data_IF_999861343181
#
_entry.id   IF_999861343181
#
_cell.length_a   1.000
_cell.length_b   1.000
_cell.length_c   1.000
_cell.angle_alpha   90.00
_cell.angle_beta   90.00
_cell.angle_gamma   90.00
#
_symmetry.space_group_name_H-M   'P 1'
#
loop_
_entity.id
_entity.type
_entity.pdbx_description
1 polymer ?
#
# COMPACT_ATOMS: atom_id res chain seq x y z
N UNK A 1 1.10 -10.94 19.39
CA UNK A 1 0.93 -13.48 19.56
C UNK A 1 1.30 -13.84 19.09
N UNK A 2 1.87 -15.27 19.34
CA UNK A 2 2.25 -16.18 18.35
C UNK A 2 1.32 -17.42 18.61
N UNK A 3 1.29 -17.65 17.50
CA UNK A 3 0.37 -19.05 17.14
C UNK A 3 1.24 -20.11 17.00
N UNK A 4 0.59 -21.57 17.21
CA UNK A 4 1.40 -22.52 16.32
C UNK A 4 0.53 -23.06 15.20
N UNK A 5 1.36 -22.37 13.91
CA UNK A 5 0.27 -22.67 12.70
C UNK A 5 1.31 -23.04 11.33
N UNK A 6 0.72 -24.15 11.17
CA UNK A 6 2.11 -24.99 10.19
C UNK A 6 2.28 -24.02 9.26
N UNK A 7 3.52 -24.18 8.44
CA UNK A 7 4.46 -23.65 7.54
C UNK A 7 3.56 -22.98 6.13
N UNK A 8 2.52 -24.38 5.80
CA UNK A 8 1.93 -23.65 4.30
C UNK A 8 1.37 -22.73 4.93
N UNK A 9 0.37 -22.78 6.15
CA UNK A 9 -0.47 -21.59 6.43
C UNK A 9 0.13 -20.32 6.50
N UNK A 10 1.25 -20.48 7.10
CA UNK A 10 1.74 -19.25 7.20
C UNK A 10 2.29 -18.62 6.20
N UNK A 11 2.70 -19.43 5.24
CA UNK A 11 3.21 -19.22 3.83
C UNK A 11 1.92 -18.10 2.71
N UNK A 12 0.81 -18.97 2.72
CA UNK A 12 -0.60 -17.85 2.45
C UNK A 12 -0.76 -16.63 3.51
N UNK A 13 -0.74 -16.87 4.47
CA UNK A 13 -0.52 -15.29 5.44
C UNK A 13 0.48 -14.23 4.58
N UNK A 14 1.53 -14.62 4.07
CA UNK A 14 2.63 -13.29 3.65
C UNK A 14 2.23 -13.18 2.18
N UNK A 15 1.46 -14.04 1.90
CA UNK A 15 0.60 -13.34 -0.16
C UNK A 15 0.21 -11.84 0.47
N UNK A 16 -0.98 -11.49 0.81
CA UNK A 16 -1.36 -10.34 1.32
C UNK A 16 -0.53 -9.31 1.30
N UNK A 17 0.49 -9.71 1.75
CA UNK A 17 1.95 -8.38 2.38
C UNK A 17 2.95 -8.21 1.12
N UNK A 18 3.17 -9.65 0.84
CA UNK A 18 4.37 -9.55 -0.58
C UNK A 18 2.97 -8.91 -1.85
N UNK A 19 2.13 -8.91 -1.79
CA UNK A 19 1.52 -8.19 -2.72
C UNK A 19 1.70 -7.05 -2.64
N UNK A 20 0.86 -6.12 -1.15
CA UNK A 20 1.32 -5.07 -0.97
C UNK A 20 2.39 -4.08 -0.92
N UNK A 21 3.85 -5.10 -0.73
CA UNK A 21 4.78 -4.46 -1.47
C UNK A 21 5.17 -4.20 -2.74
N UNK A 22 4.65 -5.24 -3.65
CA UNK A 22 5.03 -5.30 -5.18
C UNK A 22 4.00 -4.22 -5.55
N UNK A 23 3.08 -3.83 -4.90
CA UNK A 23 2.02 -2.65 -5.23
C UNK A 23 2.84 -1.37 -4.97
N UNK A 24 3.27 -1.46 -3.60
CA UNK A 24 4.18 0.13 -3.69
C UNK A 24 5.76 0.30 -4.53
N UNK A 25 6.11 -0.92 -4.29
CA UNK A 25 7.27 -0.30 -4.73
C UNK A 25 7.82 -0.63 -6.55
N UNK A 26 6.70 -1.04 -7.45
CA UNK A 26 6.40 -1.13 -8.38
C UNK A 26 5.20 -0.07 -8.55
N UNK A 27 4.37 0.15 -8.24
CA UNK A 27 3.31 0.82 -9.08
C UNK A 27 3.18 2.08 -8.81
N UNK A 28 3.20 2.11 -7.39
CA UNK A 28 3.33 3.14 -6.34
C UNK A 28 4.53 4.29 -6.77
N UNK A 29 6.04 3.57 -6.61
CA UNK A 29 6.86 4.42 -7.00
C UNK A 29 7.04 4.73 -8.83
N UNK A 30 6.68 3.95 -9.49
CA UNK A 30 6.39 4.11 -10.76
C UNK A 30 5.68 5.45 -10.69
N UNK A 31 4.23 5.43 -10.02
CA UNK A 31 3.58 6.72 -10.37
C UNK A 31 4.15 7.65 -10.00
N UNK A 32 4.48 7.89 -8.82
CA UNK A 32 5.20 9.30 -8.48
C UNK A 32 7.33 9.37 -8.50
N UNK A 33 7.23 8.58 -9.78
CA UNK A 33 8.57 8.60 -10.71
C UNK A 33 8.02 9.52 -12.01
N UNK A 34 6.98 9.02 -12.48
CA UNK A 34 6.04 9.71 -13.36
C UNK A 34 5.50 10.93 -13.22
N UNK A 35 4.86 10.98 -12.23
CA UNK A 35 4.84 12.60 -11.38
C UNK A 35 5.60 13.54 -11.59
N UNK A 36 6.65 13.09 -10.81
CA UNK A 36 8.21 13.55 -10.94
C UNK A 36 8.57 14.19 -12.40
N UNK A 37 9.17 13.13 -12.65
CA UNK A 37 9.55 13.53 -13.99
C UNK A 37 8.75 13.70 -15.12
N UNK A 38 7.57 13.56 -15.23
CA UNK A 38 7.02 14.12 -16.05
C UNK A 38 6.62 15.67 -15.89
N UNK A 39 6.84 16.09 -14.76
CA UNK A 39 6.80 17.54 -14.36
C UNK A 39 8.16 18.15 -14.82
N UNK A 40 9.36 17.57 -15.61
CA UNK A 40 10.59 17.98 -16.02
C UNK A 40 10.43 17.74 -17.68
N UNK A 41 9.47 17.20 -18.10
CA UNK A 41 8.93 16.94 -19.97
C UNK A 41 8.80 18.26 -20.72
N UNK A 42 9.56 18.81 -21.30
CA UNK A 42 9.16 19.89 -21.91
C UNK A 42 7.80 19.36 -23.17
N UNK A 43 6.65 20.74 -22.82
CA UNK A 43 5.72 20.42 -24.00
C UNK A 43 6.31 19.98 -25.63
N UNK A 44 7.27 20.13 -26.17
CA UNK A 44 7.38 19.91 -27.46
C UNK A 44 8.11 18.28 -27.65
N UNK A 45 8.58 17.40 -26.49
CA UNK A 45 9.21 16.66 -26.27
C UNK A 45 8.46 15.36 -27.03
N UNK A 46 9.01 14.32 -27.60
CA UNK A 46 8.18 13.02 -27.97
C UNK A 46 7.75 12.53 -26.81
N UNK A 47 8.01 12.57 -25.56
CA UNK A 47 7.82 12.41 -24.33
C UNK A 47 6.41 13.19 -23.39
N UNK A 48 6.19 14.22 -24.23
CA UNK A 48 4.76 14.78 -23.93
C UNK A 48 3.64 14.16 -23.59
N UNK A 49 3.14 13.25 -25.24
CA UNK A 49 2.10 12.60 -25.31
C UNK A 49 2.12 11.14 -23.81
N UNK A 50 3.23 11.19 -23.60
CA UNK A 50 3.07 10.07 -22.29
C UNK A 50 3.03 10.32 -21.06
N UNK A 51 2.88 11.81 -20.83
CA UNK A 51 2.90 12.13 -19.01
C UNK A 51 2.14 11.71 -17.94
N UNK A 52 0.44 12.05 -18.88
CA UNK A 52 -0.27 11.71 -18.68
C UNK A 52 -0.71 10.11 -18.26
N UNK A 53 -0.73 9.01 -19.09
CA UNK A 53 -1.13 7.66 -19.13
C UNK A 53 0.37 6.98 -18.27
N UNK A 54 1.51 7.83 -18.45
CA UNK A 54 2.54 7.25 -17.42
C UNK A 54 1.99 7.44 -16.00
N UNK A 55 1.23 8.06 -15.46
CA UNK A 55 0.95 8.35 -14.39
C UNK A 55 -0.59 7.41 -14.12
N UNK A 56 -1.09 7.76 -14.91
CA UNK A 56 -2.97 6.99 -14.67
C UNK A 56 -2.03 5.31 -15.00
N UNK A 57 -1.86 4.70 -15.65
CA UNK A 57 -1.94 3.34 -16.33
C UNK A 57 -1.11 2.49 -14.74
N UNK A 58 -0.32 3.08 -14.00
CA UNK A 58 0.58 2.51 -12.49
C UNK A 58 -0.38 2.43 -11.41
N UNK A 59 -1.25 4.10 -11.86
CA UNK A 59 -2.15 4.10 -10.67
C UNK A 59 -3.69 3.53 -10.59
N UNK A 60 -3.77 3.61 -12.02
CA UNK A 60 -4.71 2.73 -12.12
C UNK A 60 -4.92 0.90 -11.76
N UNK A 61 -3.60 0.47 -12.35
CA UNK A 61 -3.28 -1.16 -11.60
C UNK A 61 -3.18 -0.88 -10.43
N UNK A 62 -2.73 0.27 -9.39
CA UNK A 62 -2.57 -0.08 -8.37
C UNK A 62 -3.84 -0.41 -7.53
N UNK A 63 -4.54 0.42 -8.11
CA UNK A 63 -6.16 0.86 -7.59
C UNK A 63 -7.02 -0.61 -8.24
N UNK A 64 -6.52 -1.61 -9.31
CA UNK A 64 -7.38 -2.68 -9.45
C UNK A 64 -6.80 -3.76 -8.06
N UNK A 65 -5.40 -3.53 -7.97
CA UNK A 65 -4.81 -4.50 -6.58
C UNK A 65 -5.33 -4.73 -5.57
N UNK A 66 -5.50 -2.84 -5.14
CA UNK A 66 -6.07 -2.49 -3.75
C UNK A 66 -7.55 -3.25 -3.52
N UNK A 67 -8.36 -3.02 -4.90
CA UNK A 67 -9.84 -3.68 -4.86
C UNK A 67 -9.90 -5.03 -5.22
N UNK A 68 -8.93 -5.77 -5.84
CA UNK A 68 -8.93 -7.61 -5.48
C UNK A 68 -8.63 -7.58 -3.88
N UNK A 69 -7.46 -6.78 -3.68
CA UNK A 69 -7.02 -7.59 -2.28
C UNK A 69 -8.08 -7.17 -0.95
N UNK A 70 -9.18 -6.13 -0.98
CA UNK A 70 -10.55 -5.96 -0.33
C UNK A 70 -11.61 -7.05 -0.87
N UNK A 71 -11.81 -7.64 -1.74
CA UNK A 71 -12.53 -8.50 -2.13
C UNK A 71 -11.53 -9.62 -1.95
N UNK A 72 -10.36 -10.16 -1.87
CA UNK A 72 -9.89 -11.25 -1.29
C UNK A 72 -10.14 -11.07 0.08
N UNK A 73 -10.02 -10.84 0.76
CA UNK A 73 -9.57 -10.27 2.38
C UNK A 73 -11.17 -10.52 2.79
N UNK A 74 -12.37 -9.71 2.06
CA UNK A 74 -14.11 -10.41 2.40
C UNK A 74 -13.99 -11.66 2.09
N UNK A 75 -13.66 -12.13 1.22
CA UNK A 75 -13.85 -13.49 0.62
C UNK A 75 -13.09 -15.11 1.75
N UNK A 76 -11.84 -14.42 2.51
CA UNK A 76 -10.84 -15.03 3.32
C UNK A 76 -11.68 -15.46 4.44
N UNK A 77 -12.14 -14.01 4.92
CA UNK A 77 -12.79 -13.97 6.22
C UNK A 77 -14.05 -15.07 6.11
N UNK A 78 -14.92 -15.33 5.03
CA UNK A 78 -16.05 -16.54 5.01
C UNK A 78 -15.82 -17.41 5.16
N UNK A 79 -14.45 -18.22 4.49
CA UNK A 79 -14.21 -19.30 4.16
C UNK A 79 -12.81 -19.67 4.11
N UNK A 80 -11.96 -19.16 4.56
CA UNK A 80 -10.26 -19.51 4.79
C UNK A 80 -10.37 -19.41 6.50
N UNK A 81 -9.35 -20.38 6.56
CA UNK A 81 -8.37 -20.04 7.99
C UNK A 81 -8.50 -19.00 8.61
N UNK A 82 -8.71 -18.60 9.52
CA UNK A 82 -9.01 -17.47 10.24
C UNK A 82 -7.29 -16.76 10.28
N UNK A 83 -5.70 -16.89 10.29
CA UNK A 83 -4.70 -16.83 10.69
C UNK A 83 -4.42 -16.18 8.83
N UNK A 84 -3.99 -17.03 7.94
CA UNK A 84 -4.47 -16.64 6.68
C UNK A 84 -5.72 -15.12 6.90
N UNK A 85 -6.64 -15.01 6.94
CA UNK A 85 -7.98 -14.45 7.05
C UNK A 85 -7.40 -13.20 7.72
N UNK A 86 -7.04 -13.17 8.69
CA UNK A 86 -6.17 -12.05 9.97
C UNK A 86 -5.43 -11.27 9.26
N UNK A 87 -4.84 -11.75 8.37
CA UNK A 87 -3.27 -10.95 7.89
C UNK A 87 -4.01 -10.42 6.15
N UNK A 88 -5.00 -11.03 5.33
CA UNK A 88 -5.61 -10.74 4.35
C UNK A 88 -6.56 -8.86 5.19
N UNK A 89 -6.81 -9.13 6.65
CA UNK A 89 -7.33 -7.96 6.97
C UNK A 89 -6.40 -6.62 7.40
N UNK A 90 -5.53 -7.32 7.77
CA UNK A 90 -4.05 -6.48 8.32
C UNK A 90 -3.78 -5.92 6.95
N UNK A 91 -3.49 -6.27 5.98
CA UNK A 91 -3.12 -5.53 5.15
C UNK A 91 -4.09 -5.01 4.11
N UNK A 92 -5.54 -5.50 4.39
CA UNK A 92 -6.34 -4.40 3.48
C UNK A 92 -6.52 -3.07 4.58
N UNK A 93 -6.20 -3.25 5.74
CA UNK A 93 -5.71 -1.92 6.32
C UNK A 93 -5.48 -1.38 6.18
N UNK A 94 -4.01 -1.47 5.73
CA UNK A 94 -2.88 -0.79 5.06
C UNK A 94 -3.01 -0.08 3.86
N UNK A 95 -3.88 -0.96 3.28
CA UNK A 95 -4.65 0.10 2.00
C UNK A 95 -5.51 1.53 2.02
N UNK A 96 -6.11 1.59 3.14
CA UNK A 96 -6.96 2.74 3.40
C UNK A 96 -5.96 3.54 3.87
N UNK A 97 -5.00 3.34 4.11
CA UNK A 97 -4.02 4.78 4.47
C UNK A 97 -3.01 5.00 3.14
N UNK A 98 -2.84 3.92 1.80
CA UNK A 98 -2.92 4.23 0.91
C UNK A 98 -3.54 4.92 0.56
N UNK A 99 -4.68 5.00 0.29
CA UNK A 99 -6.09 5.47 -0.48
C UNK A 99 -6.54 7.04 0.50
N UNK A 100 -5.84 6.95 1.42
CA UNK A 100 -5.63 8.22 2.17
C UNK A 100 -4.79 9.07 1.69
N UNK A 101 -3.47 8.69 1.16
CA UNK A 101 -2.39 9.31 0.40
C UNK A 101 -2.47 9.37 -0.75
N UNK A 102 -3.53 8.64 -1.61
CA UNK A 102 -4.17 9.53 -2.47
C UNK A 102 -5.12 10.80 -2.64
N UNK A 103 -5.61 11.04 -1.89
CA UNK A 103 -6.77 11.37 -1.83
C UNK A 103 -5.93 12.86 -1.15
N UNK A 104 -5.00 12.91 -0.38
CA UNK A 104 -4.31 13.68 -0.06
C UNK A 104 -3.47 14.14 -1.07
N UNK A 105 -2.83 13.40 -2.03
CA UNK A 105 -1.87 13.92 -3.43
C UNK A 105 -2.61 14.52 -4.10
N UNK A 106 -4.27 13.58 -4.57
CA UNK A 106 -5.11 14.45 -5.25
C UNK A 106 -5.28 16.12 -4.82
N UNK A 107 -5.71 15.92 -3.75
CA UNK A 107 -6.22 16.97 -3.12
C UNK A 107 -5.15 18.50 -2.99
N UNK A 108 -3.95 17.79 -2.85
CA UNK A 108 -2.73 18.89 -2.88
C UNK A 108 -2.00 19.03 -4.21
N UNK A 109 -2.39 18.62 -5.05
CA UNK A 109 -2.58 18.95 -6.78
C UNK A 109 -3.19 19.59 -7.03
N UNK A 110 -4.02 19.13 -6.75
CA UNK A 110 -5.93 19.84 -7.32
C UNK A 110 -5.93 21.42 -7.09
N UNK A 111 -5.33 21.21 -5.77
CA UNK A 111 -5.17 22.52 -4.85
C UNK A 111 -4.39 23.79 -5.51
N UNK A 112 -2.73 22.85 -5.92
CA UNK A 112 -1.59 23.60 -6.37
C UNK A 112 -2.76 23.84 -8.36
N UNK A 113 -3.67 23.07 -8.90
CA UNK A 113 -4.02 23.56 -9.96
C UNK A 113 -4.54 24.94 -9.91
N UNK A 114 -5.62 24.28 -8.77
CA UNK A 114 -6.44 25.89 -8.93
C UNK A 114 -6.15 26.72 -8.65
N UNK A 115 -4.97 26.99 -7.68
CA UNK A 115 -4.03 28.11 -7.42
C UNK A 115 -3.39 28.59 -8.20
N UNK A 116 -3.01 27.76 -9.19
CA UNK A 116 -2.02 27.91 -10.68
C UNK A 116 -3.22 28.75 -11.75
N UNK A 117 -4.01 28.74 -11.75
CA UNK A 117 -5.16 29.23 -12.60
C UNK A 117 -5.67 30.42 -12.02
N UNK A 118 -5.22 31.03 -10.92
CA UNK A 118 -5.27 32.32 -10.36
C UNK A 118 -4.65 33.51 -11.00
N UNK A 119 -3.22 32.93 -11.40
CA UNK A 119 -2.51 33.61 -11.97
C UNK A 119 -2.39 34.02 -13.99
N UNK A 120 -2.41 35.66 -13.97
CA UNK A 120 -2.56 36.64 -15.07
C UNK A 120 -1.72 36.09 -16.56
N UNK A 121 -0.34 35.61 -16.07
CA UNK A 121 0.71 35.12 -17.11
C UNK A 121 0.93 33.42 -16.95
N UNK A 122 0.62 33.16 -18.39
CA UNK A 122 0.93 31.77 -18.64
C UNK A 122 2.15 31.31 -18.48
N UNK A 123 3.40 31.77 -17.80
CA UNK A 123 4.48 31.30 -17.59
C UNK A 123 4.71 31.32 -15.77
N UNK A 124 4.04 32.22 -15.44
CA UNK A 124 3.78 31.96 -13.82
C UNK A 124 2.59 30.81 -12.89
N UNK A 125 1.72 31.16 -14.20
CA UNK A 125 0.01 29.59 -13.64
C UNK A 125 1.63 28.41 -14.11
N UNK A 126 2.55 27.75 -15.09
CA UNK A 126 2.85 27.00 -15.45
C UNK A 126 4.23 26.35 -14.05
N UNK A 127 5.21 27.98 -13.62
CA UNK A 127 6.11 27.47 -12.79
C UNK A 127 5.46 27.26 -11.30
N UNK A 128 4.25 27.85 -10.86
CA UNK A 128 3.53 27.91 -9.68
C UNK A 128 2.99 26.40 -9.55
N UNK A 129 2.37 25.77 -10.68
CA UNK A 129 2.01 24.69 -10.53
C UNK A 129 3.00 23.64 -10.62
N UNK A 130 4.07 23.37 -11.23
CA UNK A 130 5.10 22.39 -11.14
C UNK A 130 5.34 22.64 -9.84
N UNK A 131 5.70 23.84 -9.02
CA UNK A 131 6.63 24.34 -7.38
C UNK A 131 5.57 23.24 -6.69
N UNK A 132 4.12 23.84 -6.59
CA UNK A 132 2.80 23.08 -5.62
C UNK A 132 2.86 21.39 -5.84
N UNK A 133 3.19 21.23 -7.13
CA UNK A 133 3.48 19.48 -7.48
C UNK A 133 4.47 18.75 -7.10
N UNK A 134 5.62 19.41 -7.15
CA UNK A 134 6.91 18.97 -6.18
C UNK A 134 6.20 18.95 -5.30
N UNK A 135 6.05 20.09 -4.28
CA UNK A 135 5.51 20.26 -2.59
C UNK A 135 4.72 18.60 -2.15
N UNK A 136 3.67 18.23 -3.39
CA UNK A 136 3.01 17.32 -3.06
C UNK A 136 3.40 16.29 -3.21
N UNK A 137 4.21 15.83 -3.68
CA UNK A 137 4.97 15.03 -3.97
C UNK A 137 5.69 14.07 -2.75
N UNK A 138 6.57 15.32 -2.03
CA UNK A 138 7.45 15.18 -0.88
C UNK A 138 6.76 14.26 0.70
N UNK A 139 5.76 14.26 0.42
CA UNK A 139 4.56 13.59 1.56
C UNK A 139 4.16 12.29 1.01
N UNK A 140 3.56 12.23 -0.02
CA UNK A 140 3.88 10.78 -0.44
C UNK A 140 5.20 10.02 -0.38
N UNK A 141 5.91 10.55 -0.74
CA UNK A 141 7.15 9.29 -0.64
C UNK A 141 7.36 9.04 0.33
N UNK A 142 7.11 10.02 1.47
CA UNK A 142 7.50 9.88 3.32
C UNK A 142 6.58 8.51 3.77
N UNK A 143 5.44 8.66 3.12
CA UNK A 143 4.07 7.76 2.93
C UNK A 143 4.12 6.36 2.87
N UNK A 144 4.94 6.56 1.80
CA UNK A 144 5.12 5.05 0.64
C UNK A 144 6.58 4.31 1.24
N UNK A 145 7.22 4.87 1.65
CA UNK A 145 8.24 4.85 2.93
C UNK A 145 7.92 4.07 4.46
N UNK A 146 6.72 4.76 4.91
CA UNK A 146 6.24 3.94 5.96
C UNK A 146 5.83 2.78 5.64
N UNK A 147 4.88 2.65 4.40
CA UNK A 147 3.66 1.84 3.89
C UNK A 147 4.91 0.63 4.08
N UNK A 148 5.89 0.76 2.82
CA UNK A 148 7.06 -0.48 2.84
C UNK A 148 7.14 -1.24 4.08
N UNK A 149 7.84 -0.08 4.84
CA UNK A 149 8.37 -0.51 6.11
C UNK A 149 7.21 -1.43 7.25
N UNK A 150 5.77 -0.78 7.03
CA UNK A 150 5.11 -1.80 8.08
C UNK A 150 4.54 -2.88 7.05
N UNK A 151 4.27 -3.01 5.61
CA UNK A 151 4.23 -4.10 4.66
C UNK A 151 5.53 -5.09 5.46
N UNK A 152 6.89 -4.84 5.56
CA UNK A 152 7.99 -5.49 5.85
C UNK A 152 7.47 -5.85 6.71
N UNK A 153 7.49 -5.29 7.53
CA UNK A 153 7.29 -5.57 9.42
C UNK A 153 6.33 -7.29 9.41
N UNK A 154 4.89 -6.85 8.93
CA UNK A 154 3.66 -7.72 8.74
C UNK A 154 4.53 -8.97 7.99
N UNK A 155 5.74 -9.27 7.22
CA UNK A 155 5.80 -10.47 6.64
C UNK A 155 6.47 -10.98 7.06
N UNK A 156 7.38 -10.28 8.17
CA UNK A 156 8.35 -10.83 8.89
C UNK A 156 7.23 -11.66 10.15
N UNK A 157 6.41 -10.73 10.66
CA UNK A 157 5.07 -11.23 11.40
C UNK A 157 4.36 -12.90 11.19
N UNK A 158 3.87 -12.68 9.80
CA UNK A 158 3.33 -13.86 9.14
C UNK A 158 4.26 -14.99 9.46
N UNK A 159 5.29 -14.82 8.63
CA UNK A 159 6.33 -15.61 8.87
C UNK A 159 6.47 -16.51 10.27
N UNK A 160 6.63 -15.76 11.44
CA UNK A 160 6.47 -16.21 12.83
C UNK A 160 5.88 -16.73 13.36
N UNK A 161 4.30 -16.78 12.37
CA UNK A 161 3.30 -17.40 13.34
C UNK A 161 2.54 -16.15 14.14
N UNK A 162 2.82 -14.71 13.79
CA UNK A 162 2.34 -13.47 14.64
C UNK A 162 1.34 -12.93 14.07
N UNK A 163 0.37 -12.26 15.13
CA UNK A 163 -0.96 -11.54 14.59
C UNK A 163 -0.57 -10.37 16.23
N UNK A 164 -0.74 -8.97 15.48
CA UNK A 164 -0.91 -8.05 16.35
C UNK A 164 -1.82 -8.20 17.22
N UNK A 165 -1.95 -7.96 18.63
CA UNK A 165 -2.78 -7.62 19.78
C UNK A 165 -4.30 -7.35 19.02
N UNK A 166 -4.38 -5.88 18.07
CA UNK A 166 -5.09 -4.85 18.04
C UNK A 166 -6.10 -5.93 17.42
N UNK A 167 -5.35 -6.34 16.31
CA UNK A 167 -6.00 -7.76 15.46
C UNK A 167 -7.07 -8.40 16.06
N UNK A 168 -6.32 -9.05 16.80
CA UNK A 168 -6.90 -10.54 17.89
C UNK A 168 -8.35 -9.47 18.57
N UNK A 169 -8.49 -8.56 19.23
CA UNK A 169 -8.99 -7.94 19.79
C UNK A 169 -10.53 -8.09 18.69
N UNK A 170 -10.39 -7.47 17.39
CA UNK A 170 -10.95 -7.37 16.73
C UNK A 170 -11.52 -8.37 16.03
N UNK A 171 -10.83 -9.47 15.83
CA UNK A 171 -10.53 -10.37 15.10
C UNK A 171 -10.53 -11.78 15.90
N UNK A 172 -11.18 -12.48 17.45
CA UNK A 172 -10.82 -13.62 18.09
C UNK A 172 -10.24 -15.01 17.35
N UNK A 173 -9.44 -15.00 17.83
CA UNK A 173 -9.07 -16.93 16.95
C UNK A 173 -10.30 -17.62 17.72
N UNK A 174 -10.26 -18.72 17.08
CA UNK A 174 -10.99 -19.69 17.31
C UNK A 174 -10.50 -20.37 18.71
N UNK A 175 -11.42 -21.11 19.55
CA UNK A 175 -11.13 -21.66 20.72
C UNK A 175 -10.66 -22.83 20.91
N UNK A 176 -9.79 -23.16 19.69
CA UNK A 176 -8.93 -24.57 19.33
C UNK A 176 -7.61 -24.13 19.11
N UNK A 177 -7.45 -22.53 18.86
CA UNK A 177 -6.30 -22.12 18.69
C UNK A 177 -5.70 -21.17 19.87
N UNK A 178 -4.60 -21.85 21.05
CA UNK A 178 -4.10 -20.70 21.64
C UNK A 178 -2.66 -20.20 21.11
N UNK A 179 -2.62 -19.13 21.56
CA UNK A 179 -1.58 -18.22 21.46
C UNK A 179 -1.21 -17.98 22.49
N UNK A 180 0.50 -17.67 22.19
CA UNK A 180 1.33 -17.95 23.56
C UNK A 180 1.74 -16.02 23.10
N UNK A 181 2.82 -15.58 24.09
CA UNK A 181 3.82 -14.24 24.52
C UNK A 181 4.97 -14.79 23.77
N UNK A 182 5.11 -15.98 23.63
CA UNK A 182 6.57 -16.44 22.96
C UNK A 182 6.50 -17.35 21.36
N UNK A 183 7.43 -16.70 20.91
CA UNK A 183 7.35 -18.16 19.69
C UNK A 183 7.51 -18.83 19.93
N UNK A 184 6.81 -20.17 19.13
CA UNK A 184 6.58 -21.41 19.32
C UNK A 184 7.88 -22.08 18.19
N UNK A 185 8.82 -22.87 19.00
CA UNK A 185 9.72 -23.50 18.70
C UNK A 185 10.02 -24.31 17.31
N UNK A 186 10.63 -23.89 16.10
CA UNK A 186 10.69 -24.43 14.86
C UNK A 186 11.35 -25.71 14.77
N UNK A 187 10.32 -26.46 15.68
CA UNK A 187 10.59 -27.95 15.61
C UNK A 187 10.07 -29.11 16.42
N UNK A 188 8.74 -28.40 17.16
CA UNK A 188 8.21 -29.69 18.43
C UNK A 188 6.70 -29.39 17.57
N UNK A 189 6.54 -29.63 16.29
CA UNK A 189 5.30 -30.39 15.35
C UNK A 189 5.72 -31.47 15.08
N UNK A 190 6.57 -32.29 15.39
CA UNK A 190 6.95 -33.43 14.79
C UNK A 190 7.71 -34.82 15.98
N UNK A 191 6.52 -34.92 17.12
CA UNK A 191 6.47 -36.18 17.91
C UNK A 191 5.15 -36.63 18.32
#
# INVERSE_FOLDING_TARGET
MFFPIPEPVRRQAKTPHELTMVNLLIFNLLTLIALLGGSFVEPDSSLAPYRVPGVMVPLGLSLAIVAYSFLRARRATRAGPWFPAAHWRLASGRYRILLAVYLGGAGLIGLGWLLAHTQKLPGMQAMMFIALQRVAIAPMLIALMVLVMLASGAIYQAQRGEVPDRLIQRFPPPPDLTGADTEFASGAAAA
#
